data_IF_249563813017
#
_entry.id   IF_249563813017
#
_cell.length_a   1.000
_cell.length_b   1.000
_cell.length_c   1.000
_cell.angle_alpha   90.00
_cell.angle_beta   90.00
_cell.angle_gamma   90.00
#
_symmetry.space_group_name_H-M   'P 1'
#
loop_
_entity.id
_entity.type
_entity.pdbx_description
1 polymer ?
#
# COMPACT_ATOMS: atom_id res chain seq x y z
N UNK A 1 7.03 -26.97 -5.72
CA UNK A 1 5.72 -27.89 -6.34
C UNK A 1 5.00 -26.21 -6.60
N UNK A 2 4.33 -25.85 -7.66
CA UNK A 2 3.03 -25.27 -7.86
C UNK A 2 2.00 -26.35 -7.59
N UNK A 3 1.26 -25.71 -6.93
CA UNK A 3 -0.14 -25.75 -7.09
C UNK A 3 -0.89 -25.06 -7.51
N UNK A 4 -1.22 -24.99 -8.41
CA UNK A 4 -2.58 -24.56 -9.66
C UNK A 4 -3.90 -25.05 -9.63
N UNK A 5 -4.33 -24.24 -8.33
CA UNK A 5 -5.85 -24.95 -8.85
C UNK A 5 -7.26 -24.05 -9.24
N UNK A 6 -7.62 -24.20 -10.56
CA UNK A 6 -8.58 -23.68 -11.41
C UNK A 6 -9.31 -24.14 -10.60
N UNK A 7 -10.36 -22.46 -10.39
CA UNK A 7 -11.92 -22.78 -10.43
C UNK A 7 -12.62 -21.72 -11.32
N UNK A 8 -13.49 -21.79 -11.85
CA UNK A 8 -13.98 -21.48 -13.10
C UNK A 8 -15.05 -20.61 -12.41
N UNK A 9 -15.23 -19.75 -12.54
CA UNK A 9 -16.80 -18.67 -12.84
C UNK A 9 -16.41 -17.48 -12.32
N UNK A 10 -17.56 -16.34 -12.48
CA UNK A 10 -17.81 -15.25 -12.04
C UNK A 10 -17.00 -14.09 -11.26
N UNK A 11 -16.52 -13.17 -11.85
CA UNK A 11 -15.83 -11.55 -11.40
C UNK A 11 -16.03 -11.50 -9.86
N UNK A 12 -15.13 -12.54 -9.28
CA UNK A 12 -14.25 -12.53 -7.92
C UNK A 12 -12.79 -11.91 -7.56
N UNK A 13 -12.76 -11.06 -7.04
CA UNK A 13 -11.26 -10.44 -6.59
C UNK A 13 -10.30 -11.51 -6.05
N UNK A 14 -9.54 -11.72 -6.89
CA UNK A 14 -8.30 -13.03 -6.58
C UNK A 14 -7.13 -12.26 -5.91
N UNK A 15 -7.48 -12.54 -4.67
CA UNK A 15 -6.14 -12.28 -3.88
C UNK A 15 -5.16 -13.09 -4.28
N UNK A 16 -4.24 -12.96 -4.49
CA UNK A 16 -3.38 -13.72 -3.85
C UNK A 16 -2.46 -14.10 -2.95
N UNK A 17 -3.05 -14.69 -1.73
CA UNK A 17 -2.61 -14.55 0.02
C UNK A 17 -1.51 -15.46 0.15
N UNK A 18 -0.17 -14.87 -0.23
CA UNK A 18 0.75 -15.98 0.15
C UNK A 18 1.22 -16.29 1.66
N UNK A 19 0.23 -16.90 2.17
CA UNK A 19 0.59 -17.08 4.07
C UNK A 19 0.94 -18.55 3.75
N UNK A 20 2.48 -18.62 4.36
CA UNK A 20 3.59 -19.54 5.09
C UNK A 20 2.77 -19.61 6.51
N UNK A 21 2.45 -20.90 6.83
CA UNK A 21 2.50 -21.19 8.36
C UNK A 21 1.06 -21.06 9.38
N UNK A 22 1.00 -21.86 10.02
CA UNK A 22 -0.66 -22.35 10.08
C UNK A 22 -0.94 -22.07 11.43
N UNK A 23 -1.95 -22.39 12.18
CA UNK A 23 -2.68 -22.52 13.13
C UNK A 23 -3.38 -21.15 14.16
N UNK A 24 -5.11 -21.43 13.97
CA UNK A 24 -5.70 -20.35 14.69
C UNK A 24 -5.82 -20.18 16.31
N UNK A 25 -5.85 -19.15 16.70
CA UNK A 25 -6.17 -19.25 18.03
C UNK A 25 -6.80 -17.50 18.10
N UNK A 26 -7.94 -17.58 18.62
CA UNK A 26 -8.97 -16.49 18.90
C UNK A 26 -8.18 -15.37 19.98
N UNK A 27 -6.97 -14.62 19.63
CA UNK A 27 -6.65 -13.80 20.22
C UNK A 27 -6.32 -12.73 19.34
N UNK A 28 -6.14 -12.16 17.76
CA UNK A 28 -5.34 -11.39 16.95
C UNK A 28 -7.07 -10.49 16.54
N UNK A 29 -6.80 -9.58 17.53
CA UNK A 29 -8.32 -8.02 16.81
C UNK A 29 -7.27 -7.06 16.24
N UNK A 30 -6.70 -7.24 15.30
CA UNK A 30 -6.23 -6.65 14.27
C UNK A 30 -7.20 -5.97 13.10
N UNK A 31 -8.19 -5.39 13.09
CA UNK A 31 -8.69 -5.16 12.43
C UNK A 31 -8.62 -5.53 10.91
N UNK A 32 -9.26 -6.77 10.38
CA UNK A 32 -9.30 -7.01 8.53
C UNK A 32 -10.11 -5.96 7.83
N UNK A 33 -9.25 -5.10 7.15
CA UNK A 33 -10.38 -4.48 6.25
C UNK A 33 -11.45 -5.09 5.59
N UNK A 34 -12.73 -4.75 5.78
CA UNK A 34 -13.52 -5.83 4.64
C UNK A 34 -13.16 -5.24 2.93
N UNK A 35 -13.77 -5.98 2.38
CA UNK A 35 -13.41 -6.39 0.59
C UNK A 35 -14.01 -5.46 0.20
N UNK A 36 -14.82 -4.66 0.51
CA UNK A 36 -15.45 -3.43 -0.14
C UNK A 36 -14.40 -2.13 0.25
N UNK A 37 -14.16 -2.27 1.68
CA UNK A 37 -13.10 -1.19 1.67
C UNK A 37 -11.04 -1.09 1.11
N UNK A 38 -11.04 -2.54 0.92
CA UNK A 38 -10.00 -2.98 -0.04
C UNK A 38 -9.97 -2.45 -0.99
N UNK A 39 -11.45 -2.73 -1.86
CA UNK A 39 -11.34 -2.43 -2.83
C UNK A 39 -11.49 -0.87 -3.65
N UNK A 40 -12.20 -0.33 -2.45
CA UNK A 40 -12.32 1.14 -2.73
C UNK A 40 -10.83 1.97 -2.49
N UNK A 41 -10.12 1.05 -1.86
CA UNK A 41 -8.88 1.41 -1.68
C UNK A 41 -7.93 1.61 -2.85
N UNK A 42 -7.78 0.46 -3.33
CA UNK A 42 -7.29 -0.16 -4.45
C UNK A 42 -7.44 0.67 -5.94
N UNK A 43 -8.92 0.91 -6.16
CA UNK A 43 -9.23 1.66 -7.12
C UNK A 43 -8.97 3.64 -6.64
N UNK A 44 -9.20 3.80 -5.32
CA UNK A 44 -9.02 5.25 -5.09
C UNK A 44 -7.10 5.25 -5.94
N UNK A 45 -6.03 4.16 -5.08
CA UNK A 45 -4.58 4.13 -5.76
C UNK A 45 -4.73 4.19 -7.37
N UNK A 46 -5.48 3.59 -8.18
CA UNK A 46 -5.06 3.00 -9.28
C UNK A 46 -5.85 4.45 -10.05
N UNK A 47 -6.70 5.11 -9.64
CA UNK A 47 -7.27 6.71 -10.15
C UNK A 47 -5.79 7.61 -10.11
N UNK A 48 -5.44 7.73 -8.51
CA UNK A 48 -4.56 8.94 -8.20
C UNK A 48 -3.22 8.55 -8.97
N UNK A 49 -3.05 7.12 -9.62
CA UNK A 49 -2.02 7.49 -10.69
C UNK A 49 -1.80 8.27 -11.92
N UNK A 50 -3.27 8.88 -12.39
CA UNK A 50 -3.69 9.40 -13.72
C UNK A 50 -3.17 10.60 -13.57
N UNK A 51 -2.83 11.26 -11.93
CA UNK A 51 -2.86 12.69 -11.80
C UNK A 51 -0.94 12.73 -11.48
N UNK A 52 -0.14 11.79 -11.87
CA UNK A 52 1.11 11.83 -11.28
C UNK A 52 1.69 12.70 -12.54
N UNK A 53 2.88 13.53 -11.91
CA UNK A 53 3.77 14.57 -12.62
C UNK A 53 5.16 13.52 -12.77
N UNK A 54 5.22 12.99 -13.93
CA UNK A 54 6.00 12.14 -13.86
C UNK A 54 6.69 12.29 -15.54
N UNK A 55 7.58 13.62 -15.65
CA UNK A 55 7.72 13.99 -17.28
C UNK A 55 9.13 13.22 -17.24
N UNK A 56 10.13 12.78 -16.46
CA UNK A 56 11.37 12.42 -16.64
C UNK A 56 11.21 11.22 -16.54
N UNK A 57 10.73 10.09 -15.95
CA UNK A 57 10.85 8.74 -16.02
C UNK A 57 9.69 8.11 -16.80
N UNK A 58 8.50 8.63 -17.06
CA UNK A 58 7.08 7.98 -17.69
C UNK A 58 6.31 7.39 -16.90
N UNK A 59 6.68 7.20 -15.92
CA UNK A 59 6.38 6.27 -15.07
C UNK A 59 5.31 6.92 -14.01
N UNK A 60 4.45 6.40 -13.87
CA UNK A 60 2.75 6.75 -13.00
C UNK A 60 2.64 5.79 -11.98
N UNK A 61 2.71 6.42 -11.01
CA UNK A 61 2.49 5.34 -9.90
C UNK A 61 1.35 6.33 -8.61
N UNK A 62 0.35 5.37 -8.21
CA UNK A 62 -0.51 6.43 -7.25
C UNK A 62 -0.39 5.48 -6.20
N UNK A 63 -1.15 6.53 -4.78
CA UNK A 63 -0.99 5.71 -3.61
C UNK A 63 -2.57 6.18 -3.03
N UNK A 64 -3.22 5.52 -2.29
CA UNK A 64 -4.07 5.96 -1.86
C UNK A 64 -4.17 5.39 0.21
N UNK A 65 -4.12 6.22 0.69
CA UNK A 65 -4.09 5.38 2.09
C UNK A 65 -5.70 5.79 3.41
N UNK A 66 -5.95 4.75 3.67
CA UNK A 66 -7.12 4.30 4.20
C UNK A 66 -6.86 5.58 5.90
N UNK A 67 -7.56 6.20 6.22
CA UNK A 67 -7.68 6.58 7.54
C UNK A 67 -8.05 6.05 8.79
N UNK A 68 -7.75 6.29 9.98
CA UNK A 68 -8.55 5.41 10.80
C UNK A 68 -10.26 5.33 11.71
N UNK A 69 -10.53 6.20 10.93
CA UNK A 69 -12.42 6.41 10.80
C UNK A 69 -13.04 4.94 9.75
N UNK A 70 -11.87 4.47 8.89
CA UNK A 70 -11.98 3.33 7.95
C UNK A 70 -13.16 3.73 7.15
N UNK A 71 -13.02 5.13 6.77
CA UNK A 71 -14.27 5.21 5.26
C UNK A 71 -13.11 6.26 4.74
N UNK A 72 -12.62 7.36 5.08
CA UNK A 72 -12.00 8.57 4.30
C UNK A 72 -10.71 7.84 3.58
N UNK A 73 -10.57 8.15 2.38
CA UNK A 73 -9.39 7.70 1.49
C UNK A 73 -8.58 9.06 1.28
N UNK A 74 -6.99 8.76 1.36
CA UNK A 74 -6.56 9.86 1.34
C UNK A 74 -5.43 9.69 -0.04
N UNK A 75 -5.54 9.93 -1.57
CA UNK A 75 -4.83 10.00 -2.60
C UNK A 75 -3.66 10.56 -2.07
N UNK A 76 -2.76 9.88 -3.29
CA UNK A 76 -0.85 10.43 -3.70
C UNK A 76 -0.57 9.81 -4.42
N UNK A 77 0.29 10.62 -5.71
CA UNK A 77 0.71 10.41 -6.90
C UNK A 77 2.18 10.72 -6.69
N UNK A 78 3.09 10.16 -7.76
CA UNK A 78 4.25 10.22 -7.49
C UNK A 78 4.28 11.62 -8.19
N UNK A 79 6.03 12.54 -8.09
CA UNK A 79 5.58 14.00 -8.52
C UNK A 79 7.27 14.53 -9.06
N UNK A 80 7.43 14.54 -10.12
CA UNK A 80 9.23 14.48 -10.37
C UNK A 80 9.82 15.69 -10.20
N UNK A 81 10.75 16.41 -10.33
CA UNK A 81 11.66 16.95 -9.95
C UNK A 81 12.90 16.98 -10.80
N UNK A 82 13.02 17.73 -11.42
CA UNK A 82 14.21 18.04 -12.47
C UNK A 82 15.41 17.71 -11.80
N UNK A 83 15.47 18.03 -10.20
CA UNK A 83 16.69 17.48 -9.31
C UNK A 83 16.04 16.54 -8.54
N UNK A 84 16.51 15.49 -9.16
CA UNK A 84 16.10 13.75 -9.36
C UNK A 84 15.82 13.67 -7.80
N UNK A 85 16.58 14.05 -6.80
CA UNK A 85 16.53 13.36 -5.32
C UNK A 85 15.62 14.41 -4.57
N UNK A 86 14.92 15.45 -5.49
CA UNK A 86 13.65 16.32 -5.30
C UNK A 86 12.56 15.61 -5.41
N UNK A 87 12.64 14.46 -5.88
CA UNK A 87 11.17 13.32 -6.87
C UNK A 87 10.27 12.99 -5.59
N UNK A 88 9.03 13.13 -5.40
CA UNK A 88 7.82 12.60 -4.31
C UNK A 88 7.30 11.22 -4.66
N UNK A 89 7.29 10.63 -3.75
CA UNK A 89 6.63 8.80 -4.30
C UNK A 89 5.14 9.04 -3.70
N UNK A 90 4.45 8.26 -4.52
CA UNK A 90 3.09 8.33 -4.31
C UNK A 90 2.47 7.94 -2.69
N UNK A 91 3.17 7.35 -2.21
CA UNK A 91 3.19 6.84 -0.76
C UNK A 91 3.23 8.06 0.21
N UNK A 92 3.89 8.59 -0.24
CA UNK A 92 4.76 9.68 0.69
C UNK A 92 4.01 10.65 0.20
N UNK A 93 3.31 11.17 -0.92
CA UNK A 93 2.53 12.19 -0.89
C UNK A 93 1.25 11.82 -0.48
N UNK A 94 0.36 10.63 -0.07
CA UNK A 94 -0.27 10.54 0.24
C UNK A 94 -0.78 10.22 1.84
N UNK A 95 0.73 9.69 2.38
CA UNK A 95 1.12 9.99 4.31
C UNK A 95 0.78 12.06 4.51
N UNK A 96 2.30 12.38 3.58
CA UNK A 96 1.72 13.95 3.81
C UNK A 96 0.99 14.76 3.90
N UNK A 97 -0.02 14.12 2.97
CA UNK A 97 -1.27 15.11 2.45
C UNK A 97 -2.53 14.48 3.28
N UNK A 98 -2.74 13.77 3.77
CA UNK A 98 -3.16 13.12 5.12
C UNK A 98 -2.74 14.19 6.37
N UNK A 99 -1.55 14.00 6.66
CA UNK A 99 -1.11 14.71 7.80
C UNK A 99 -1.03 16.34 7.75
N UNK A 100 -1.24 16.65 6.71
CA UNK A 100 -1.39 18.42 6.34
C UNK A 100 -2.78 18.79 6.14
N UNK A 101 -3.98 17.62 6.12
CA UNK A 101 -5.07 17.61 6.57
C UNK A 101 -5.42 17.07 8.47
N UNK A 102 -4.74 17.48 9.14
CA UNK A 102 -4.65 16.93 10.44
C UNK A 102 -4.78 15.75 10.89
N UNK A 103 -4.66 14.36 9.96
CA UNK A 103 -4.78 13.33 10.39
C UNK A 103 -3.54 12.63 10.77
N UNK A 104 -3.57 11.81 11.73
CA UNK A 104 -2.19 11.06 12.32
C UNK A 104 -2.57 9.68 12.59
N UNK A 105 -3.43 8.80 12.09
CA UNK A 105 -4.11 7.65 12.55
C UNK A 105 -4.26 6.89 11.53
N UNK A 106 -4.08 5.62 10.64
CA UNK A 106 -4.27 5.62 9.60
C UNK A 106 -4.52 3.83 9.77
N UNK A 107 -5.30 3.25 8.72
CA UNK A 107 -5.84 1.53 8.64
C UNK A 107 -4.69 0.97 7.24
N UNK A 108 -4.85 1.47 6.71
CA UNK A 108 -4.12 0.96 5.52
C UNK A 108 -3.29 1.70 4.33
N UNK A 109 -2.44 0.78 3.01
CA UNK A 109 -1.98 1.81 2.19
C UNK A 109 -2.57 0.83 0.62
N UNK A 110 -3.27 1.78 -0.14
CA UNK A 110 -2.79 0.34 -1.12
C UNK A 110 -1.78 1.32 -2.48
N UNK A 111 -0.78 0.46 -3.19
CA UNK A 111 -0.30 1.60 -3.91
C UNK A 111 -0.32 0.47 -5.41
N UNK A 112 -0.04 1.34 -6.29
CA UNK A 112 -0.37 1.27 -8.56
C UNK A 112 0.86 1.63 -8.93
N UNK A 113 0.83 0.75 -9.65
CA UNK A 113 2.36 1.16 -10.28
C UNK A 113 3.76 0.83 -9.47
N UNK A 114 4.06 -0.30 -8.91
CA UNK A 114 5.24 -0.67 -7.96
C UNK A 114 5.99 -1.94 -8.42
N UNK A 115 6.85 -1.73 -8.68
CA UNK A 115 7.35 -3.69 -9.17
C UNK A 115 7.70 -3.62 -8.43
N UNK A 116 7.30 -5.47 -8.51
CA UNK A 116 7.82 -6.49 -7.28
C UNK A 116 9.05 -6.53 -7.46
N UNK A 117 10.41 -7.05 -6.60
CA UNK A 117 10.15 -7.27 -5.07
C UNK A 117 10.04 -5.70 -4.73
N UNK A 118 9.24 -5.53 -3.88
CA UNK A 118 9.04 -4.05 -3.07
C UNK A 118 9.88 -3.03 -2.53
N UNK A 119 11.22 -2.92 -3.17
CA UNK A 119 12.08 -2.21 -2.83
C UNK A 119 11.99 -0.94 -3.36
N UNK A 120 11.04 -0.72 -3.55
CA UNK A 120 10.34 0.65 -4.20
C UNK A 120 9.69 1.43 -2.51
N UNK A 121 9.45 1.07 -1.30
CA UNK A 121 8.98 1.79 -0.23
C UNK A 121 10.31 2.59 0.55
N UNK A 122 10.92 3.35 -0.43
CA UNK A 122 11.67 4.03 0.52
C UNK A 122 11.44 5.50 1.26
N UNK A 123 10.56 5.58 1.08
CA UNK A 123 9.83 6.69 1.99
C UNK A 123 10.19 6.16 3.59
N UNK A 124 11.09 7.04 4.23
CA UNK A 124 11.43 7.36 5.28
C UNK A 124 9.97 7.81 6.18
N UNK A 125 8.73 8.27 5.91
CA UNK A 125 7.83 8.59 6.56
C UNK A 125 6.81 7.23 6.58
N UNK A 126 7.33 6.63 6.03
CA UNK A 126 5.95 5.49 5.76
C UNK A 126 6.77 4.38 7.13
N UNK A 127 8.11 4.61 7.48
CA UNK A 127 8.82 4.39 8.39
C UNK A 127 8.02 4.56 10.21
N UNK A 128 6.69 5.78 9.84
CA UNK A 128 6.37 6.19 11.25
C UNK A 128 4.93 5.22 11.07
N UNK A 129 4.80 4.16 10.46
CA UNK A 129 3.71 3.14 10.41
C UNK A 129 4.55 1.61 11.21
N UNK A 130 2.84 1.32 11.51
CA UNK A 130 3.24 -0.13 12.08
C UNK A 130 3.83 -1.18 10.96
N UNK A 131 5.05 -2.11 11.85
CA UNK A 131 4.72 -3.45 11.25
C UNK A 131 3.62 -4.34 11.03
N UNK A 132 2.86 -4.53 11.81
CA UNK A 132 1.44 -5.00 11.04
C UNK A 132 0.65 -4.02 10.11
N UNK A 133 0.97 -2.65 10.21
CA UNK A 133 0.33 -2.06 8.93
C UNK A 133 0.36 -3.05 7.24
N UNK A 134 -1.10 -3.04 6.99
CA UNK A 134 -1.29 -4.06 6.01
C UNK A 134 -1.03 -2.96 4.21
N UNK A 135 -0.38 -3.47 3.37
CA UNK A 135 0.00 -2.79 2.20
C UNK A 135 -0.72 -3.54 1.21
N UNK A 136 -1.47 -2.93 -0.16
CA UNK A 136 -2.34 -3.38 -0.99
C UNK A 136 -1.67 -3.07 -2.25
N UNK A 137 -0.78 -4.21 -2.90
CA UNK A 137 -0.05 -3.91 -4.27
C UNK A 137 -0.94 -4.24 -5.58
N UNK A 138 -1.36 -3.26 -6.18
CA UNK A 138 -1.97 -3.77 -7.28
C UNK A 138 -1.52 -4.00 -8.25
N UNK A 139 -1.32 -5.07 -9.07
CA UNK A 139 -0.51 -5.46 -10.33
C UNK A 139 -1.21 -5.05 -11.09
N UNK A 140 -2.74 -5.06 -11.50
CA UNK A 140 -3.17 -4.63 -12.47
C UNK A 140 -4.73 -4.60 -12.33
N UNK A 141 -4.96 -3.40 -13.29
CA UNK A 141 -6.40 -2.98 -13.19
C UNK A 141 -7.54 -3.22 -12.99
N UNK A 142 -7.45 -4.65 -13.44
CA UNK A 142 -8.56 -5.73 -13.24
C UNK A 142 -8.80 -6.04 -11.89
N UNK A 143 -8.30 -5.71 -10.86
CA UNK A 143 -8.26 -5.95 -9.29
C UNK A 143 -7.51 -6.90 -8.73
N UNK A 144 -6.32 -7.34 -9.88
CA UNK A 144 -5.18 -8.26 -9.28
C UNK A 144 -4.41 -7.67 -8.46
N UNK A 145 -4.41 -8.28 -6.60
CA UNK A 145 -3.34 -7.59 -6.00
C UNK A 145 -2.52 -8.59 -4.99
N UNK A 146 -1.16 -7.80 -4.48
CA UNK A 146 -0.89 -8.32 -3.41
C UNK A 146 -0.64 -7.93 -2.32
N UNK A 147 -1.13 -8.83 -0.78
CA UNK A 147 -1.69 -7.89 0.14
C UNK A 147 -0.14 -7.98 0.90
N UNK A 148 0.54 -7.85 1.48
CA UNK A 148 2.02 -7.33 2.64
C UNK A 148 1.83 -6.32 4.06
N UNK A 149 2.60 -7.00 4.73
CA UNK A 149 2.65 -6.70 5.99
C UNK A 149 3.83 -5.49 5.85
N UNK A 150 3.83 -4.10 6.60
CA UNK A 150 5.13 -3.59 6.37
C UNK A 150 6.31 -3.96 7.21
N UNK A 151 6.00 -4.64 7.86
CA UNK A 151 7.26 -4.98 8.36
C UNK A 151 7.78 -6.64 7.97
N UNK A 152 6.95 -7.00 6.85
CA UNK A 152 7.40 -8.00 5.60
C UNK A 152 8.52 -7.61 4.61
N UNK A 153 8.06 -6.37 4.47
CA UNK A 153 8.80 -5.05 3.43
C UNK A 153 9.55 -4.92 3.65
N UNK A 154 10.00 -4.85 5.23
CA UNK A 154 11.21 -3.84 5.75
C UNK A 154 11.12 -4.76 7.19
N UNK A 155 12.09 -5.84 6.85
CA UNK A 155 12.55 -6.36 8.09
C UNK A 155 13.36 -5.54 9.31
N UNK A 156 13.29 -5.26 10.77
CA UNK A 156 14.52 -4.68 11.70
C UNK A 156 14.33 -3.37 11.08
N UNK A 157 13.52 -2.93 10.65
CA UNK A 157 13.36 -1.53 10.82
C UNK A 157 13.73 -0.82 11.36
N UNK A 158 14.47 0.25 11.07
CA UNK A 158 15.37 1.34 12.22
C UNK A 158 13.93 1.91 13.16
N UNK A 159 13.74 2.09 14.19
CA UNK A 159 13.05 2.38 15.08
C UNK A 159 13.27 3.68 15.92
N UNK A 160 12.16 4.49 16.64
CA UNK A 160 12.58 5.59 17.42
C UNK A 160 13.45 4.91 19.10
N UNK A 161 13.18 3.90 18.72
CA UNK A 161 13.74 2.95 19.77
C UNK A 161 14.76 2.30 19.81
N UNK A 162 15.77 2.54 18.43
CA UNK A 162 16.79 2.25 18.62
C UNK A 162 17.65 3.62 18.33
N UNK A 163 17.48 4.50 19.01
CA UNK A 163 18.41 5.60 19.51
C UNK A 163 18.53 5.38 20.86
N UNK A 164 18.03 4.61 21.84
CA UNK A 164 18.73 4.54 23.42
C UNK A 164 19.54 3.59 23.06
#
# INVERSE_FOLDING_TARGET
NLFKSTITGSHSLKAYIICSGNSQSEADMTQQLSEEQAKKLMEAAIAAASNAHAPYSKYKVGAALLLSNGTDIVPGCNGENCAYPNTNCAEKTAVCSAVARGHRSFTALAARGVPAPLRLLPAAHVRVLREDFPIYLVRSDDGQFVKRLLGECLPEAFRPECLL
#
